data_IF_088642788705
#
_entry.id   IF_088642788705
#
_cell.length_a   1.000
_cell.length_b   1.000
_cell.length_c   1.000
_cell.angle_alpha   90.00
_cell.angle_beta   90.00
_cell.angle_gamma   90.00
#
_symmetry.space_group_name_H-M   'P 1'
#
loop_
_entity.id
_entity.type
_entity.pdbx_description
1 polymer ?
#
# COMPACT_ATOMS: atom_id res chain seq x y z
N UNK A 1 -39.80 -43.19 37.00
CA UNK A 1 -39.22 -42.77 35.58
C UNK A 1 -39.03 -41.71 35.74
N UNK A 2 -40.63 -40.71 36.31
CA UNK A 2 -40.40 -39.38 36.40
C UNK A 2 -39.58 -38.76 37.17
N UNK A 3 -38.83 -38.91 37.89
CA UNK A 3 -37.87 -38.24 38.73
C UNK A 3 -36.42 -38.00 38.36
N UNK A 4 -36.05 -38.79 37.80
CA UNK A 4 -34.52 -38.51 37.11
C UNK A 4 -34.59 -37.93 36.03
N UNK A 5 -35.44 -37.68 34.68
CA UNK A 5 -35.34 -36.87 34.30
C UNK A 5 -35.73 -35.07 34.43
N UNK A 6 -36.73 -34.59 35.74
CA UNK A 6 -36.23 -33.52 36.17
C UNK A 6 -35.39 -32.90 36.73
N UNK A 7 -34.03 -33.92 37.59
CA UNK A 7 -33.00 -33.73 37.49
C UNK A 7 -31.97 -33.36 36.68
N UNK A 8 -31.95 -33.73 35.77
CA UNK A 8 -31.24 -33.73 34.88
C UNK A 8 -31.13 -31.98 33.79
N UNK A 9 -31.69 -31.60 33.77
CA UNK A 9 -32.78 -30.55 32.87
C UNK A 9 -32.49 -28.90 33.67
N UNK A 10 -32.02 -29.57 35.10
CA UNK A 10 -32.15 -28.37 35.94
C UNK A 10 -30.34 -28.08 36.34
N UNK A 11 -29.83 -28.95 35.84
CA UNK A 11 -28.14 -28.67 35.94
C UNK A 11 -27.83 -28.28 34.72
N UNK A 12 -28.84 -27.87 33.53
CA UNK A 12 -27.99 -27.70 32.51
C UNK A 12 -28.46 -26.04 32.35
N UNK A 13 -28.52 -25.34 33.15
CA UNK A 13 -29.10 -23.84 32.94
C UNK A 13 -27.65 -22.99 33.69
N UNK A 14 -27.36 -23.12 34.63
CA UNK A 14 -26.32 -22.71 35.63
C UNK A 14 -24.87 -22.12 34.69
N UNK A 15 -24.64 -22.77 33.41
CA UNK A 15 -23.27 -22.89 32.98
C UNK A 15 -23.55 -22.07 31.82
N UNK A 16 -24.09 -21.28 31.80
CA UNK A 16 -23.90 -20.36 29.93
C UNK A 16 -23.25 -19.12 30.67
N UNK A 17 -23.15 -18.15 31.60
CA UNK A 17 -23.17 -16.93 31.79
C UNK A 17 -21.43 -16.68 32.22
N UNK A 18 -20.84 -17.60 32.75
CA UNK A 18 -19.28 -17.29 33.31
C UNK A 18 -18.80 -17.71 32.10
N UNK A 19 -18.93 -18.68 30.96
CA UNK A 19 -18.18 -18.95 29.78
C UNK A 19 -18.43 -17.77 28.89
N UNK A 20 -19.37 -16.93 28.67
CA UNK A 20 -19.55 -15.75 27.47
C UNK A 20 -18.95 -14.51 27.98
N UNK A 21 -18.64 -14.54 29.76
CA UNK A 21 -17.81 -13.06 29.96
C UNK A 21 -16.80 -13.59 30.08
N UNK A 22 -15.69 -14.51 30.19
CA UNK A 22 -14.41 -15.12 29.91
C UNK A 22 -14.16 -15.13 28.05
N UNK A 23 -15.12 -15.62 27.75
CA UNK A 23 -15.17 -15.35 26.26
C UNK A 23 -14.66 -13.70 25.91
N UNK A 24 -15.74 -12.93 26.25
CA UNK A 24 -15.85 -11.88 25.85
C UNK A 24 -14.93 -10.63 26.39
N UNK A 25 -14.06 -11.04 27.62
CA UNK A 25 -12.87 -10.22 28.08
C UNK A 25 -11.65 -11.01 27.10
N UNK A 26 -11.40 -11.88 26.98
CA UNK A 26 -10.52 -12.40 26.16
C UNK A 26 -10.50 -12.33 24.96
N UNK A 27 -11.44 -12.00 23.74
CA UNK A 27 -12.22 -11.11 22.77
C UNK A 27 -11.44 -9.69 22.72
N UNK A 28 -11.88 -9.04 24.09
CA UNK A 28 -11.26 -7.60 23.90
C UNK A 28 -9.66 -7.61 24.03
N UNK A 29 -9.14 -8.47 25.09
CA UNK A 29 -7.73 -8.05 24.85
C UNK A 29 -6.95 -8.46 24.02
N UNK A 30 -7.59 -9.66 23.13
CA UNK A 30 -6.61 -10.00 21.47
C UNK A 30 -7.28 -8.83 20.61
N UNK A 31 -8.11 -8.14 20.80
CA UNK A 31 -8.21 -6.88 19.65
C UNK A 31 -7.66 -5.98 19.93
N UNK A 32 -7.31 -5.80 21.79
CA UNK A 32 -6.83 -4.62 21.94
C UNK A 32 -5.26 -4.67 21.65
N UNK A 33 -5.00 -5.92 21.03
CA UNK A 33 -3.35 -6.08 21.49
C UNK A 33 -3.25 -6.03 19.52
N UNK A 34 -3.61 -6.87 19.15
CA UNK A 34 -3.64 -6.55 17.53
C UNK A 34 -3.94 -4.72 16.83
N UNK A 35 -4.61 -4.09 17.61
CA UNK A 35 -4.87 -2.63 17.44
C UNK A 35 -3.27 -1.84 17.84
N UNK A 36 -2.97 -2.25 19.00
CA UNK A 36 -1.89 -1.75 19.14
C UNK A 36 0.20 -2.18 18.28
N UNK A 37 -0.11 -3.30 17.95
CA UNK A 37 0.30 -4.14 16.93
C UNK A 37 0.75 -3.06 15.66
N UNK A 38 -0.86 -3.08 14.95
CA UNK A 38 -0.65 -2.18 14.17
C UNK A 38 -0.26 -0.53 14.25
N UNK A 39 -0.57 0.00 15.22
CA UNK A 39 -0.22 1.36 15.66
C UNK A 39 1.42 1.33 15.35
N UNK A 40 2.30 0.36 15.82
CA UNK A 40 3.23 0.10 16.42
C UNK A 40 4.13 -0.18 14.89
N UNK A 41 3.25 -1.28 13.87
CA UNK A 41 3.76 -1.22 12.51
C UNK A 41 3.13 -0.10 11.55
N UNK A 42 2.67 0.69 11.98
CA UNK A 42 2.66 2.04 10.85
C UNK A 42 3.75 3.16 11.59
N UNK A 43 4.35 3.40 13.18
CA UNK A 43 5.29 4.42 13.09
C UNK A 43 6.90 3.65 13.02
N UNK A 44 6.51 2.32 13.03
CA UNK A 44 7.78 1.78 12.38
C UNK A 44 8.05 1.61 11.14
N UNK A 45 7.26 1.55 10.22
CA UNK A 45 7.09 1.70 8.92
C UNK A 45 7.52 3.26 8.34
N UNK A 46 7.04 4.09 9.18
CA UNK A 46 7.40 5.61 8.65
C UNK A 46 8.70 6.16 9.53
N UNK A 47 8.88 5.73 10.10
CA UNK A 47 10.68 6.03 11.10
C UNK A 47 11.19 5.09 9.98
N UNK A 48 11.26 3.76 9.57
CA UNK A 48 11.79 3.30 8.64
C UNK A 48 11.75 3.99 7.30
N UNK A 49 10.66 4.86 6.35
CA UNK A 49 10.81 5.55 5.52
C UNK A 49 11.76 6.55 5.63
N UNK A 50 11.86 7.56 6.90
CA UNK A 50 12.32 9.02 7.07
C UNK A 50 13.67 8.81 7.21
N UNK A 51 14.47 7.34 7.86
CA UNK A 51 15.79 6.81 7.62
C UNK A 51 16.00 6.41 6.41
N UNK A 52 15.84 6.54 5.70
CA UNK A 52 15.88 5.54 4.02
C UNK A 52 15.90 7.28 2.86
N UNK A 53 15.01 8.39 4.03
CA UNK A 53 15.05 9.60 2.81
C UNK A 53 16.22 10.15 3.93
N UNK A 54 16.67 10.02 4.88
CA UNK A 54 17.56 10.90 5.44
C UNK A 54 19.10 10.12 4.74
N UNK A 55 18.94 8.64 4.56
CA UNK A 55 20.41 8.14 3.87
C UNK A 55 20.29 8.50 2.33
N UNK A 56 19.18 8.44 1.31
CA UNK A 56 19.13 8.95 0.40
C UNK A 56 19.99 10.28 0.06
N UNK A 57 19.10 11.42 0.86
CA UNK A 57 19.68 12.89 0.77
C UNK A 57 21.42 13.04 0.99
N UNK A 58 21.52 12.16 2.33
CA UNK A 58 22.98 12.74 2.57
C UNK A 58 23.57 12.03 1.72
N UNK A 59 23.54 10.63 1.09
CA UNK A 59 24.56 10.00 0.27
C UNK A 59 24.41 10.15 -1.08
N UNK A 60 23.32 10.52 -1.60
CA UNK A 60 23.02 11.73 -2.62
C UNK A 60 23.32 13.07 -2.84
N UNK A 61 23.52 14.03 -1.81
CA UNK A 61 23.94 15.02 -1.86
C UNK A 61 25.39 15.09 -1.92
N UNK A 62 25.98 14.16 -1.22
CA UNK A 62 27.85 14.09 -1.07
C UNK A 62 28.13 13.28 -2.24
N UNK A 63 27.32 12.36 -2.80
CA UNK A 63 27.43 11.91 -4.26
C UNK A 63 27.27 12.87 -5.78
N UNK A 64 26.70 13.88 -5.26
CA UNK A 64 26.65 14.97 -6.33
C UNK A 64 27.86 16.32 -6.13
N UNK A 65 28.04 16.15 -4.80
CA UNK A 65 29.44 17.31 -4.51
C UNK A 65 30.76 16.36 -5.30
N UNK A 66 30.68 15.29 -4.45
CA UNK A 66 31.98 14.34 -5.80
C UNK A 66 32.15 14.76 -7.22
N UNK A 67 31.11 14.62 -7.48
CA UNK A 67 30.85 14.64 -9.30
C UNK A 67 30.45 16.17 -9.33
N UNK A 68 30.77 16.91 -8.96
CA UNK A 68 30.80 18.29 -9.09
C UNK A 68 32.33 18.66 -8.54
N UNK A 69 33.22 18.52 -7.67
CA UNK A 69 34.89 18.53 -7.90
C UNK A 69 35.42 17.93 -9.14
N UNK A 70 34.66 16.57 -9.29
CA UNK A 70 35.75 16.02 -10.67
C UNK A 70 35.39 16.54 -11.92
N UNK A 71 34.50 17.91 -12.33
CA UNK A 71 34.18 17.86 -13.24
C UNK A 71 33.57 16.97 -14.02
N UNK A 72 33.19 15.76 -13.60
CA UNK A 72 32.38 15.18 -14.86
C UNK A 72 31.34 15.57 -15.85
N UNK A 73 31.57 15.00 -16.99
CA UNK A 73 30.70 15.15 -17.96
C UNK A 73 29.34 15.31 -18.00
N UNK A 74 28.57 16.30 -18.51
CA UNK A 74 27.45 16.76 -18.06
C UNK A 74 26.37 15.86 -18.21
N UNK A 75 26.29 14.65 -18.85
CA UNK A 75 25.75 13.53 -19.23
C UNK A 75 25.78 12.59 -17.99
N UNK A 76 27.18 12.51 -17.21
CA UNK A 76 26.65 11.87 -15.44
C UNK A 76 26.36 12.49 -14.56
N UNK A 77 26.17 14.04 -14.71
CA UNK A 77 25.18 14.84 -13.77
C UNK A 77 24.15 14.38 -13.87
N UNK A 78 23.32 14.27 -14.95
CA UNK A 78 22.05 14.48 -15.49
C UNK A 78 21.72 12.55 -14.70
N UNK A 79 22.43 11.72 -15.31
CA UNK A 79 22.45 10.33 -14.80
C UNK A 79 22.14 10.30 -12.87
N UNK A 80 23.00 10.75 -12.29
CA UNK A 80 23.19 11.00 -11.23
C UNK A 80 21.75 11.55 -10.25
N UNK A 81 21.29 12.85 -10.92
CA UNK A 81 20.35 13.33 -10.60
C UNK A 81 19.10 12.35 -10.37
N UNK A 82 18.63 11.79 -11.52
CA UNK A 82 17.50 11.20 -12.29
C UNK A 82 17.92 9.53 -11.35
N UNK A 83 19.05 9.35 -10.83
CA UNK A 83 19.32 8.20 -10.09
C UNK A 83 18.35 8.77 -8.59
N UNK A 84 19.21 9.62 -7.66
CA UNK A 84 18.74 10.15 -6.75
C UNK A 84 16.95 10.99 -6.73
N UNK A 85 15.76 11.23 -7.90
CA UNK A 85 14.48 11.20 -7.68
C UNK A 85 14.00 9.68 -7.83
N UNK A 86 14.91 9.21 -8.48
CA UNK A 86 14.10 7.48 -8.16
C UNK A 86 13.96 6.69 -7.11
N UNK A 87 15.18 7.20 -6.55
CA UNK A 87 15.68 6.26 -5.03
C UNK A 87 14.89 7.01 -4.18
N UNK A 88 13.93 8.43 -4.32
CA UNK A 88 13.19 8.92 -3.73
C UNK A 88 11.75 8.37 -3.83
N UNK A 89 11.31 8.59 -5.20
CA UNK A 89 9.83 8.47 -5.63
C UNK A 89 9.80 6.76 -5.31
N UNK A 90 10.43 5.44 -5.66
CA UNK A 90 10.39 4.57 -5.07
C UNK A 90 9.88 3.87 -3.97
N UNK A 91 10.63 4.14 -2.94
CA UNK A 91 10.16 3.67 -1.52
C UNK A 91 9.05 4.97 -1.07
N UNK A 92 8.71 6.01 -1.45
CA UNK A 92 7.23 6.48 -1.43
C UNK A 92 6.24 5.85 -1.87
N UNK A 93 6.34 5.39 -2.98
CA UNK A 93 5.40 4.90 -4.31
C UNK A 93 4.80 3.45 -3.78
N UNK A 94 6.03 2.72 -3.45
CA UNK A 94 5.47 1.39 -2.69
C UNK A 94 5.44 1.56 -0.87
N UNK A 95 5.56 2.19 -0.27
CA UNK A 95 5.31 2.53 0.68
C UNK A 95 3.96 3.28 0.94
N UNK A 96 2.93 4.14 0.08
CA UNK A 96 1.78 4.32 -0.49
C UNK A 96 0.86 2.97 -1.05
N UNK A 97 1.78 2.71 -1.43
CA UNK A 97 0.93 0.62 -1.85
C UNK A 97 0.66 0.08 -0.76
N UNK A 98 1.77 -0.42 0.10
CA UNK A 98 1.86 -1.08 1.56
C UNK A 98 0.48 -0.43 1.87
N UNK A 99 0.29 0.90 2.70
CA UNK A 99 -0.52 1.36 2.90
C UNK A 99 -2.30 1.33 2.59
N UNK A 100 -2.31 1.07 0.99
CA UNK A 100 -3.51 0.85 0.73
C UNK A 100 -3.54 -0.45 0.40
N UNK A 101 -2.58 -1.73 0.70
CA UNK A 101 -2.98 -2.92 0.86
C UNK A 101 -2.99 -3.48 2.40
N UNK A 102 -2.79 -2.90 3.09
CA UNK A 102 -2.99 -2.74 4.29
C UNK A 102 -4.26 -2.80 5.15
N UNK A 103 -4.73 -1.80 4.42
CA UNK A 103 -6.23 -0.98 4.87
C UNK A 103 -6.64 -1.28 3.93
N UNK A 104 -7.32 -2.43 3.44
CA UNK A 104 -8.41 -2.99 1.90
C UNK A 104 -9.68 -3.30 3.08
N UNK A 105 -10.74 -2.17 2.39
CA UNK A 105 -12.19 -1.75 3.08
C UNK A 105 -12.74 -2.02 1.52
N UNK A 106 -12.18 -1.84 0.47
CA UNK A 106 -13.36 -1.87 -0.90
C UNK A 106 -12.68 -2.42 -1.70
N UNK A 107 -13.87 -3.26 -2.90
CA UNK A 107 -13.52 -4.31 -4.31
C UNK A 107 -12.42 -3.42 -5.48
N UNK A 108 -12.95 -1.95 -5.07
CA UNK A 108 -12.52 -0.51 -5.93
C UNK A 108 -10.71 -0.69 -5.87
N UNK A 109 -10.17 -0.96 -4.22
CA UNK A 109 -9.44 -0.67 -4.13
C UNK A 109 -8.28 -1.60 -4.80
N UNK A 110 -8.40 -2.21 -5.10
CA UNK A 110 -7.41 -3.69 -6.54
C UNK A 110 -7.81 -2.26 -7.61
N UNK A 111 -8.15 -1.70 -8.06
CA UNK A 111 -7.96 -0.78 -9.34
C UNK A 111 -7.16 0.34 -8.69
N UNK A 112 -7.06 1.10 -7.83
CA UNK A 112 -6.57 2.01 -7.30
C UNK A 112 -4.79 1.36 -7.19
N UNK A 113 -4.81 0.39 -6.67
CA UNK A 113 -3.44 -0.24 -6.58
C UNK A 113 -2.72 -0.33 -7.51
N UNK A 114 -3.42 -1.09 -8.43
CA UNK A 114 -3.15 -1.17 -10.14
C UNK A 114 -2.42 0.16 -10.92
N UNK A 115 -2.93 1.29 -10.34
CA UNK A 115 -2.72 3.01 -10.89
C UNK A 115 -1.86 3.14 -10.13
N UNK A 116 -1.69 2.90 -8.90
CA UNK A 116 -0.25 3.07 -7.91
C UNK A 116 0.81 3.05 -8.36
N UNK A 117 0.88 1.73 -9.33
CA UNK A 117 2.30 0.79 -9.38
C UNK A 117 3.22 1.33 -10.94
N UNK A 118 1.97 2.43 -11.34
CA UNK A 118 2.59 3.12 -12.30
C UNK A 118 4.24 4.19 -11.93
N UNK A 119 3.66 4.53 -10.59
CA UNK A 119 5.44 5.69 -10.62
C UNK A 119 5.95 4.94 -10.39
N UNK A 120 6.09 4.09 -9.84
CA UNK A 120 7.52 2.97 -9.17
C UNK A 120 7.93 2.67 -10.76
N UNK A 121 7.18 2.06 -11.67
CA UNK A 121 7.48 1.53 -13.04
C UNK A 121 8.16 2.54 -13.56
N UNK A 122 7.41 3.83 -13.98
CA UNK A 122 7.87 4.95 -14.66
C UNK A 122 8.77 5.88 -14.17
N UNK A 123 9.42 5.38 -13.16
CA UNK A 123 10.58 6.04 -12.54
C UNK A 123 11.64 5.50 -12.64
N UNK A 124 11.64 4.03 -12.65
CA UNK A 124 12.68 2.74 -13.00
C UNK A 124 12.82 3.30 -14.27
N UNK A 125 12.33 3.04 -15.54
CA UNK A 125 12.24 3.17 -16.39
C UNK A 125 12.64 3.90 -16.60
N UNK A 126 12.54 5.33 -16.39
CA UNK A 126 13.10 6.60 -16.91
C UNK A 126 14.49 6.25 -17.01
N UNK A 127 14.85 5.72 -15.33
CA UNK A 127 16.16 5.74 -14.85
C UNK A 127 17.12 4.91 -15.67
N UNK A 128 16.88 3.58 -15.84
CA UNK A 128 17.21 2.77 -16.92
C UNK A 128 17.22 3.13 -18.49
N UNK A 129 16.19 4.05 -18.87
CA UNK A 129 16.35 4.56 -20.11
C UNK A 129 17.66 5.64 -20.27
N UNK A 130 17.52 6.40 -19.31
CA UNK A 130 19.18 6.90 -19.19
C UNK A 130 20.64 6.39 -19.59
N UNK A 131 19.91 5.33 -18.14
CA UNK A 131 21.99 4.80 -18.66
C UNK A 131 21.82 3.66 -19.63
N UNK A 132 20.97 2.94 -20.33
CA UNK A 132 20.89 2.12 -21.20
C UNK A 132 20.39 2.51 -22.31
N UNK A 133 21.08 3.51 -23.46
CA UNK A 133 20.77 3.49 -24.33
C UNK A 133 20.29 2.87 -25.77
N UNK A 134 20.77 2.17 -25.66
CA UNK A 134 20.35 1.29 -26.57
C UNK A 134 19.33 0.12 -26.26
N UNK A 135 19.22 0.11 -25.39
CA UNK A 135 17.53 -0.96 -24.86
C UNK A 135 16.66 0.46 -24.61
N UNK A 136 16.73 1.83 -24.88
CA UNK A 136 15.67 2.41 -24.48
C UNK A 136 14.45 2.26 -25.59
N UNK A 137 14.23 1.79 -26.75
CA UNK A 137 12.76 1.31 -27.00
C UNK A 137 12.20 0.19 -26.51
N UNK A 138 12.96 -0.66 -26.15
CA UNK A 138 12.19 -1.59 -25.29
C UNK A 138 11.58 -1.42 -23.89
N UNK A 139 12.86 -0.30 -23.26
CA UNK A 139 11.99 0.54 -22.02
C UNK A 139 10.89 0.82 -22.25
N UNK A 140 10.56 1.76 -23.31
CA UNK A 140 9.44 3.00 -24.08
C UNK A 140 8.23 1.80 -23.97
N UNK A 141 8.49 1.30 -25.01
CA UNK A 141 7.71 -0.30 -25.37
C UNK A 141 6.87 -1.50 -23.68
N UNK A 142 7.60 -1.44 -23.00
CA UNK A 142 7.15 -1.77 -21.92
C UNK A 142 6.48 -0.95 -20.75
N UNK A 143 6.88 0.69 -20.81
CA UNK A 143 6.37 1.51 -20.59
C UNK A 143 4.92 1.78 -21.25
N UNK A 144 4.15 1.62 -22.61
CA UNK A 144 3.45 1.89 -23.28
C UNK A 144 2.30 0.28 -22.94
N UNK A 145 2.89 -0.72 -23.31
CA UNK A 145 2.14 -1.85 -22.54
C UNK A 145 1.58 -1.91 -21.20
N UNK A 146 2.33 -1.09 -20.16
CA UNK A 146 1.93 -0.54 -19.00
C UNK A 146 0.53 0.11 -18.82
N UNK A 147 1.07 1.62 -19.58
CA UNK A 147 -0.05 2.03 -19.70
C UNK A 147 -1.27 2.39 -20.31
N UNK A 148 -1.38 1.05 -21.42
CA UNK A 148 -2.73 0.24 -21.91
C UNK A 148 -3.46 -0.68 -20.79
N UNK A 149 -2.44 -1.40 -19.47
CA UNK A 149 -3.15 -1.93 -19.01
C UNK A 149 -4.03 -1.23 -17.93
N UNK A 150 -3.24 0.17 -17.63
CA UNK A 150 -3.91 1.04 -16.69
C UNK A 150 -5.21 1.61 -16.78
N UNK A 151 -5.05 1.88 -18.41
CA UNK A 151 -6.20 2.52 -19.22
C UNK A 151 -7.52 1.04 -18.88
N UNK A 152 -7.02 0.16 -19.13
CA UNK A 152 -7.95 -0.59 -18.91
C UNK A 152 -8.57 -1.61 -17.63
N UNK A 153 -7.77 -0.95 -16.53
CA UNK A 153 -8.26 -1.02 -15.41
C UNK A 153 -9.08 0.20 -14.65
N UNK A 154 -8.70 1.03 -15.53
CA UNK A 154 -9.34 2.57 -15.01
C UNK A 154 -10.96 2.53 -15.06
N UNK A 155 -10.92 1.60 -16.69
CA UNK A 155 -12.55 1.90 -16.79
C UNK A 155 -13.37 0.70 -15.98
N UNK A 156 -13.32 -0.21 -15.39
CA UNK A 156 -14.36 -1.06 -14.69
C UNK A 156 -14.18 -0.33 -13.68
N UNK A 157 -13.26 0.88 -13.09
CA UNK A 157 -13.15 1.78 -11.73
C UNK A 157 -14.10 2.70 -11.82
N UNK A 158 -14.08 3.27 -13.16
CA UNK A 158 -15.00 4.95 -13.17
C UNK A 158 -16.19 3.91 -13.51
N UNK A 159 -16.65 2.95 -13.79
CA UNK A 159 -18.27 2.44 -14.04
C UNK A 159 -18.52 2.08 -13.01
N UNK A 160 -18.01 1.42 -12.35
CA UNK A 160 -17.88 1.09 -10.54
C UNK A 160 -18.49 2.25 -9.95
N UNK A 161 -17.93 4.00 -9.82
CA UNK A 161 -18.11 4.91 -8.84
C UNK A 161 -19.26 5.53 -9.95
N UNK A 162 -19.39 5.66 -11.34
CA UNK A 162 -20.63 5.71 -11.60
C UNK A 162 -22.26 5.25 -11.53
N UNK A 163 -21.80 4.00 -11.35
CA UNK A 163 -22.90 3.20 -10.64
C UNK A 163 -23.20 3.41 -9.00
N UNK A 164 -22.08 3.75 -8.40
CA UNK A 164 -22.34 4.19 -7.14
C UNK A 164 -23.26 5.43 -6.86
N UNK A 165 -22.52 6.43 -7.54
CA UNK A 165 -23.34 7.92 -7.81
C UNK A 165 -24.59 7.52 -8.50
N UNK A 166 -25.40 7.06 -9.22
CA UNK A 166 -26.71 6.67 -9.91
C UNK A 166 -27.38 6.55 -8.85
N UNK A 167 -26.97 5.51 -7.67
CA UNK A 167 -27.72 4.77 -6.87
C UNK A 167 -28.03 6.08 -5.50
N UNK A 168 -27.17 6.59 -5.62
CA UNK A 168 -26.82 7.79 -4.44
C UNK A 168 -28.04 8.82 -4.80
N UNK A 169 -28.22 9.45 -5.98
CA UNK A 169 -29.10 10.11 -6.56
C UNK A 169 -30.73 9.45 -6.62
N UNK A 170 -30.69 8.41 -6.79
CA UNK A 170 -31.75 7.72 -6.92
C UNK A 170 -32.57 7.64 -5.66
N UNK A 171 -31.48 7.33 -4.45
CA UNK A 171 -32.37 7.26 -3.11
C UNK A 171 -32.67 9.00 -2.98
N UNK A 172 -31.78 9.78 -2.90
CA UNK A 172 -32.36 10.82 -2.91
C UNK A 172 -33.70 11.91 -3.55
N UNK A 173 -33.76 11.15 -4.76
CA UNK A 173 -34.76 11.62 -5.00
C UNK A 173 -36.48 10.54 -4.67
N UNK A 174 -36.43 9.74 -4.00
CA UNK A 174 -37.52 9.16 -3.79
C UNK A 174 -37.39 9.36 -1.82
#
# INVERSE_FOLDING_TARGET
VGSVQMQANNERDDQPMLDSRDNDVADSYVVTGEDEMRGLAIVVSRFLLLLVYICVGFGGGFLLWKLFQVHSEPHVFGWAIAGLCTAVAVPLSLHGIHMHIAHYYCSLQRYYIRILWMVPIYSLESFLALRFKEQKVYLETMREAYEASVLYSFFPMLHSFLQSQKVIIIIIII
#
